data_IF_879550628207
#
_entry.id   IF_879550628207
#
_cell.length_a   1.000
_cell.length_b   1.000
_cell.length_c   1.000
_cell.angle_alpha   90.00
_cell.angle_beta   90.00
_cell.angle_gamma   90.00
#
_symmetry.space_group_name_H-M   'P 1'
#
loop_
_entity.id
_entity.type
_entity.pdbx_description
1 polymer ?
#
# COMPACT_ATOMS: atom_id res chain seq x y z
N UNK A 1 -12.27 18.65 36.40
CA UNK A 1 -11.40 18.98 36.59
C UNK A 1 -10.67 17.38 37.22
N UNK A 2 -10.16 16.88 36.29
CA UNK A 2 -9.25 15.60 36.09
C UNK A 2 -8.24 15.52 35.28
N UNK A 3 -6.66 15.65 35.71
CA UNK A 3 -5.79 16.19 35.05
C UNK A 3 -5.34 15.03 34.28
N UNK A 4 -4.81 14.99 32.79
CA UNK A 4 -4.26 14.07 32.21
C UNK A 4 -2.69 14.25 32.30
N UNK A 5 -1.47 13.45 32.51
CA UNK A 5 -0.33 13.14 32.81
C UNK A 5 0.53 12.82 31.40
N UNK A 6 1.31 13.30 30.89
CA UNK A 6 1.61 12.94 29.59
C UNK A 6 3.27 12.32 29.75
N UNK A 7 3.24 11.37 29.42
CA UNK A 7 5.03 10.56 29.25
C UNK A 7 5.72 11.26 28.10
N UNK A 8 6.64 11.24 28.14
CA UNK A 8 7.97 11.99 26.89
C UNK A 8 9.23 11.03 27.71
N UNK A 9 9.47 10.09 26.61
CA UNK A 9 10.90 9.60 26.63
C UNK A 9 11.59 10.36 25.95
N UNK A 10 12.94 10.57 26.48
CA UNK A 10 14.10 10.61 26.05
C UNK A 10 15.50 9.77 25.65
N UNK A 11 15.82 9.90 24.30
CA UNK A 11 16.54 9.26 24.21
C UNK A 11 18.37 9.43 24.57
N UNK A 12 19.27 8.82 25.52
CA UNK A 12 20.17 9.24 26.13
C UNK A 12 21.36 8.38 25.12
N UNK A 13 22.40 9.04 24.32
CA UNK A 13 23.63 8.57 24.56
C UNK A 13 24.52 8.12 24.62
N UNK A 14 26.04 7.17 24.44
CA UNK A 14 26.40 7.06 25.23
C UNK A 14 28.30 6.29 23.90
N UNK A 15 28.76 6.86 23.88
CA UNK A 15 29.97 7.18 23.19
C UNK A 15 31.45 6.14 23.98
N UNK A 16 32.03 5.24 23.48
CA UNK A 16 33.44 5.12 23.90
C UNK A 16 33.85 4.40 23.01
N UNK A 17 35.23 5.22 22.73
CA UNK A 17 36.35 5.22 21.59
C UNK A 17 37.59 3.92 22.30
N UNK A 18 37.97 3.23 21.40
CA UNK A 18 39.31 2.63 21.49
C UNK A 18 39.66 2.36 20.18
N UNK A 19 41.15 2.71 20.98
CA UNK A 19 42.47 2.83 19.61
C UNK A 19 42.91 1.38 19.95
N UNK A 20 43.55 1.33 18.67
CA UNK A 20 44.83 0.21 18.16
C UNK A 20 46.04 -0.34 18.87
N UNK A 21 46.48 -1.41 18.54
CA UNK A 21 47.51 -1.96 18.14
C UNK A 21 47.80 -2.88 16.76
N UNK A 22 49.17 -2.44 16.00
CA UNK A 22 49.30 -2.67 14.84
C UNK A 22 49.53 -4.42 15.01
N UNK A 23 50.14 -5.39 14.12
CA UNK A 23 49.81 -5.23 12.59
C UNK A 23 50.85 -6.37 11.85
N UNK A 24 49.92 -6.56 11.16
CA UNK A 24 50.88 -7.61 9.65
C UNK A 24 49.61 -7.74 8.83
N UNK A 25 50.22 -7.45 7.43
CA UNK A 25 50.09 -7.32 5.92
C UNK A 25 49.40 -8.51 5.72
N UNK A 26 48.40 -8.82 4.45
CA UNK A 26 48.33 -9.37 3.57
C UNK A 26 47.24 -9.09 2.36
N UNK A 27 48.16 -8.44 1.58
CA UNK A 27 47.70 -7.78 0.30
C UNK A 27 46.83 -8.46 -0.98
N UNK A 28 45.66 -9.44 -0.09
CA UNK A 28 44.36 -9.79 -0.59
C UNK A 28 43.10 -9.00 -0.59
N UNK A 29 42.98 -8.15 0.16
CA UNK A 29 41.61 -7.46 -0.10
C UNK A 29 41.33 -6.46 -1.43
N UNK A 30 42.23 -5.74 -2.46
CA UNK A 30 41.67 -5.16 -3.30
C UNK A 30 41.24 -6.03 -4.51
N UNK A 31 41.59 -6.67 -4.88
CA UNK A 31 40.90 -8.18 -5.60
C UNK A 31 39.85 -8.34 -5.49
N UNK A 32 39.95 -8.60 -3.43
CA UNK A 32 38.46 -9.28 -4.00
C UNK A 32 37.05 -7.61 -3.64
N UNK A 33 37.97 -7.00 -3.62
CA UNK A 33 36.99 -5.58 -3.60
C UNK A 33 36.67 -5.33 -5.07
N UNK A 34 37.64 -5.58 -5.68
CA UNK A 34 37.09 -4.98 -6.78
C UNK A 34 36.37 -6.17 -7.26
N UNK A 35 36.74 -7.38 -7.52
CA UNK A 35 35.69 -8.91 -7.91
C UNK A 35 34.61 -8.45 -6.88
N UNK A 36 34.02 -7.89 -5.83
CA UNK A 36 32.93 -7.80 -5.49
C UNK A 36 32.27 -6.50 -6.22
N UNK A 37 32.91 -5.39 -6.55
CA UNK A 37 32.20 -4.08 -7.36
C UNK A 37 31.95 -4.59 -9.28
N UNK A 38 32.84 -5.09 -9.40
CA UNK A 38 32.32 -5.85 -10.52
C UNK A 38 31.59 -6.75 -10.76
N UNK A 39 31.37 -7.75 -9.64
CA UNK A 39 30.09 -8.82 -9.44
C UNK A 39 28.78 -7.68 -9.23
N UNK A 40 28.63 -6.45 -8.39
CA UNK A 40 27.74 -5.27 -8.24
C UNK A 40 27.23 -4.79 -9.68
N UNK A 41 28.86 -4.73 -10.42
CA UNK A 41 28.32 -4.04 -11.73
C UNK A 41 27.73 -5.00 -12.84
N UNK A 42 27.60 -6.30 -12.39
CA UNK A 42 27.44 -7.05 -13.33
C UNK A 42 25.89 -7.34 -12.83
N UNK A 43 25.19 -7.33 -11.69
CA UNK A 43 23.76 -7.11 -11.29
C UNK A 43 23.06 -6.18 -12.30
N UNK A 44 23.31 -6.52 -13.45
CA UNK A 44 22.12 -5.53 -14.42
C UNK A 44 20.82 -6.23 -14.00
N UNK A 45 20.17 -5.00 -13.88
CA UNK A 45 18.96 -4.95 -14.05
C UNK A 45 18.20 -4.50 -12.52
N UNK A 46 18.65 -3.61 -11.71
CA UNK A 46 18.18 -3.09 -10.57
C UNK A 46 18.78 -1.71 -10.92
N UNK A 47 17.90 -1.15 -11.25
CA UNK A 47 17.66 0.59 -11.23
C UNK A 47 18.00 1.19 -10.57
N UNK A 48 18.97 1.59 -9.41
CA UNK A 48 19.12 1.94 -7.81
C UNK A 48 18.44 3.28 -7.86
N UNK A 49 18.22 3.88 -8.99
CA UNK A 49 17.82 5.50 -9.17
C UNK A 49 16.37 5.58 -9.45
N UNK A 50 15.71 3.98 -9.28
CA UNK A 50 13.93 3.88 -9.70
C UNK A 50 13.41 5.03 -8.82
N UNK A 51 13.13 4.55 -7.45
CA UNK A 51 12.89 4.97 -6.66
C UNK A 51 13.03 6.56 -6.46
N UNK A 52 14.11 7.39 -6.68
CA UNK A 52 14.29 9.13 -6.86
C UNK A 52 13.70 9.55 -7.91
N UNK A 53 13.85 8.47 -9.06
CA UNK A 53 13.09 9.29 -10.54
C UNK A 53 11.58 8.73 -10.58
N UNK A 54 10.67 7.85 -9.81
CA UNK A 54 9.63 8.22 -9.63
C UNK A 54 9.10 9.06 -8.71
N UNK A 55 9.74 9.38 -7.26
CA UNK A 55 9.69 10.41 -6.82
C UNK A 55 9.75 12.13 -7.45
N UNK A 56 10.53 12.30 -8.12
CA UNK A 56 10.53 13.23 -8.67
C UNK A 56 9.53 13.65 -9.68
N UNK A 57 9.03 12.57 -10.55
CA UNK A 57 7.90 12.24 -11.77
C UNK A 57 6.22 12.93 -10.72
N UNK A 58 6.88 11.84 -9.84
CA UNK A 58 5.15 12.04 -8.75
C UNK A 58 5.26 13.97 -8.34
N UNK A 59 6.11 14.30 -8.00
CA UNK A 59 6.36 15.37 -7.55
C UNK A 59 6.16 16.62 -8.91
N UNK A 60 6.55 16.30 -10.20
CA UNK A 60 6.47 16.99 -11.38
C UNK A 60 4.73 17.28 -11.61
N UNK A 61 4.19 15.78 -11.63
CA UNK A 61 2.59 15.78 -11.71
C UNK A 61 2.01 16.67 -10.96
N UNK A 62 2.07 16.64 -9.68
CA UNK A 62 1.68 17.28 -8.46
C UNK A 62 1.26 18.43 -8.76
N UNK A 63 3.07 19.01 -8.71
CA UNK A 63 2.87 20.39 -9.70
C UNK A 63 2.40 20.95 -10.46
N UNK A 64 2.34 20.44 -11.65
CA UNK A 64 1.27 20.27 -13.35
C UNK A 64 -0.33 20.26 -12.82
N UNK A 65 -0.47 19.58 -12.01
CA UNK A 65 -1.90 19.41 -11.69
C UNK A 65 -2.62 20.36 -10.71
N UNK A 66 -3.24 21.38 -11.21
CA UNK A 66 -4.51 22.14 -10.41
C UNK A 66 -5.20 21.29 -9.01
N UNK A 67 -5.05 21.36 -7.97
CA UNK A 67 -6.10 20.62 -7.12
C UNK A 67 -6.63 21.30 -6.28
N UNK A 68 -7.71 21.17 -5.89
CA UNK A 68 -8.69 21.74 -4.77
C UNK A 68 -8.43 21.06 -3.34
N UNK A 69 -8.22 22.14 -2.72
CA UNK A 69 -8.32 22.10 -1.20
C UNK A 69 -9.26 20.95 -0.70
N UNK A 70 -9.38 19.86 0.06
CA UNK A 70 -10.04 19.54 0.66
C UNK A 70 -10.94 19.94 1.60
N UNK A 71 -10.34 21.21 2.07
CA UNK A 71 -11.16 21.91 3.27
C UNK A 71 -12.24 22.38 2.31
N UNK A 72 -12.68 22.90 1.09
CA UNK A 72 -13.72 23.32 0.41
C UNK A 72 -14.59 22.38 -0.22
N UNK A 73 -14.47 20.96 -0.45
CA UNK A 73 -15.41 20.28 -0.61
C UNK A 73 -16.28 19.51 0.97
N UNK A 74 -15.33 19.39 2.31
CA UNK A 74 -15.80 18.84 3.17
C UNK A 74 -15.67 20.68 3.67
N UNK A 75 -17.17 20.71 4.46
CA UNK A 75 -16.90 21.97 5.63
C UNK A 75 -16.40 21.64 7.11
N UNK A 76 -14.91 21.83 6.37
CA UNK A 76 -14.10 21.81 7.82
C UNK A 76 -12.68 23.20 7.24
N UNK A 77 -12.22 23.72 8.24
CA UNK A 77 -11.36 24.90 7.92
C UNK A 77 -10.04 24.25 7.41
N UNK A 78 -9.53 24.96 6.65
CA UNK A 78 -8.57 24.70 5.97
C UNK A 78 -7.33 24.60 7.08
N UNK A 79 -5.98 23.25 7.65
CA UNK A 79 -5.18 23.43 8.71
C UNK A 79 -4.01 24.08 7.94
N UNK A 80 -3.71 24.68 6.41
CA UNK A 80 -2.81 25.41 6.12
C UNK A 80 -3.03 26.99 5.99
N UNK A 81 -4.73 27.54 5.93
CA UNK A 81 -4.66 28.11 5.86
C UNK A 81 -4.46 28.92 4.60
N UNK A 82 -3.87 30.38 4.74
CA UNK A 82 -3.30 31.17 3.38
C UNK A 82 -1.58 30.61 2.90
N UNK A 83 -1.41 29.79 3.70
CA UNK A 83 0.19 28.81 3.59
C UNK A 83 -0.45 27.37 2.31
N UNK A 84 -1.49 27.47 1.92
CA UNK A 84 -1.97 26.31 1.00
C UNK A 84 -1.31 26.17 -0.13
N UNK A 85 -0.78 24.98 -0.23
CA UNK A 85 -0.25 24.65 -1.61
C UNK A 85 -1.61 24.45 -2.58
N UNK A 86 -2.68 24.58 -2.07
CA UNK A 86 -3.94 23.59 -2.74
C UNK A 86 -4.79 25.17 -2.99
N UNK A 87 -5.95 25.18 -4.34
CA UNK A 87 -6.52 25.92 -4.50
C UNK A 87 -7.62 25.59 -3.35
N UNK A 88 -8.24 27.18 -2.98
CA UNK A 88 -9.44 27.16 -2.53
C UNK A 88 -10.13 27.79 -2.88
N UNK A 89 -10.40 28.39 -4.58
CA UNK A 89 -11.54 29.34 -5.12
C UNK A 89 -12.11 27.93 -5.84
N UNK A 90 -13.28 27.72 -6.10
CA UNK A 90 -14.03 26.83 -6.99
C UNK A 90 -14.01 27.09 -8.39
N UNK A 91 -13.94 28.38 -8.71
CA UNK A 91 -14.12 28.99 -10.46
C UNK A 91 -12.77 28.84 -11.12
N UNK A 92 -11.72 29.41 -10.28
CA UNK A 92 -10.29 29.48 -10.45
C UNK A 92 -10.06 27.92 -10.37
N UNK A 93 -9.99 27.06 -9.89
CA UNK A 93 -9.89 25.49 -9.70
C UNK A 93 -10.73 24.56 -10.97
N UNK A 94 -11.65 25.21 -11.28
CA UNK A 94 -12.34 24.97 -12.70
C UNK A 94 -11.72 25.16 -13.86
N UNK A 95 -11.58 26.35 -14.06
CA UNK A 95 -11.02 26.92 -15.45
C UNK A 95 -9.69 26.17 -15.71
N UNK A 96 -8.60 25.58 -14.58
CA UNK A 96 -7.55 24.84 -14.50
C UNK A 96 -7.63 24.11 -14.66
N UNK A 97 -8.98 23.06 -14.69
CA UNK A 97 -9.32 21.64 -14.60
C UNK A 97 -9.31 20.92 -15.85
N UNK A 98 -8.80 19.78 -15.76
CA UNK A 98 -8.46 19.83 -17.53
C UNK A 98 -10.08 18.85 -17.87
N UNK A 99 -10.44 18.93 -18.83
CA UNK A 99 -11.73 18.55 -19.49
C UNK A 99 -11.99 16.84 -19.15
N UNK A 100 -13.85 16.95 -18.50
CA UNK A 100 -14.18 15.43 -18.05
C UNK A 100 -13.99 14.76 -19.21
N UNK A 101 -13.42 12.86 -18.77
CA UNK A 101 -13.50 11.97 -19.30
C UNK A 101 -14.77 11.70 -20.17
N UNK A 102 -15.97 11.95 -19.42
CA UNK A 102 -17.21 11.58 -20.25
C UNK A 102 -18.52 12.44 -19.17
N UNK A 103 -19.95 12.06 -19.83
CA UNK A 103 -21.02 13.07 -19.82
C UNK A 103 -21.50 12.39 -18.06
N UNK A 104 -21.32 10.85 -17.77
CA UNK A 104 -21.44 10.58 -16.41
C UNK A 104 -20.99 9.96 -15.84
N UNK A 105 -21.48 10.64 -14.42
CA UNK A 105 -20.59 9.53 -13.12
C UNK A 105 -21.17 8.52 -12.66
N UNK A 106 -20.36 7.25 -12.70
CA UNK A 106 -21.18 6.65 -12.12
C UNK A 106 -21.17 6.18 -10.65
N UNK A 107 -20.37 7.52 -9.88
CA UNK A 107 -20.46 7.45 -8.41
C UNK A 107 -22.07 8.25 -8.04
N UNK A 108 -21.98 9.21 -9.17
CA UNK A 108 -23.26 10.30 -8.95
C UNK A 108 -24.33 9.60 -9.54
N UNK A 109 -24.52 8.43 -10.02
CA UNK A 109 -25.63 7.78 -10.68
C UNK A 109 -26.01 6.66 -9.62
N UNK A 110 -24.75 5.94 -9.29
CA UNK A 110 -25.85 5.46 -8.38
C UNK A 110 -25.64 5.53 -6.67
N UNK A 111 -24.65 6.52 -6.00
CA UNK A 111 -25.15 7.16 -5.10
C UNK A 111 -26.02 8.56 -4.87
N UNK A 112 -26.17 9.05 -5.88
CA UNK A 112 -27.04 10.48 -6.06
C UNK A 112 -25.94 11.27 -5.37
N UNK A 113 -25.03 11.19 -4.54
CA UNK A 113 -23.99 12.31 -4.46
C UNK A 113 -22.31 11.82 -4.96
N UNK A 114 -21.18 12.25 -5.35
CA UNK A 114 -20.01 12.00 -5.69
C UNK A 114 -19.29 12.76 -4.45
N UNK A 115 -18.47 11.87 -3.43
CA UNK A 115 -16.96 12.33 -2.44
C UNK A 115 -16.19 13.31 -2.84
N UNK A 116 -15.61 13.25 -4.33
CA UNK A 116 -14.84 13.51 -4.89
C UNK A 116 -15.25 15.47 -5.37
N UNK A 117 -16.85 15.67 -5.37
CA UNK A 117 -17.23 16.56 -5.59
C UNK A 117 -16.68 17.50 -7.34
N UNK A 118 -16.55 18.91 -6.87
CA UNK A 118 -15.77 19.79 -8.20
C UNK A 118 -14.72 18.99 -8.77
N UNK A 119 -13.68 18.49 -7.83
CA UNK A 119 -12.64 17.56 -8.12
C UNK A 119 -12.59 16.37 -9.09
N UNK A 120 -14.00 15.86 -9.11
CA UNK A 120 -14.43 14.48 -9.91
C UNK A 120 -13.99 14.81 -11.52
N UNK A 121 -13.39 13.99 -11.64
CA UNK A 121 -13.22 13.33 -13.85
C UNK A 121 -14.28 13.83 -14.63
N UNK A 122 -15.42 13.82 -13.87
CA UNK A 122 -17.45 13.91 -14.21
C UNK A 122 -17.76 14.91 -13.73
N UNK A 123 -17.15 16.47 -13.65
CA UNK A 123 -17.23 16.82 -12.80
C UNK A 123 -18.39 17.55 -13.27
N UNK A 124 -18.97 18.06 -14.92
CA UNK A 124 -20.25 18.27 -15.15
C UNK A 124 -21.33 17.45 -15.01
N UNK A 125 -21.24 16.03 -14.85
CA UNK A 125 -22.71 15.36 -14.51
C UNK A 125 -23.26 15.68 -13.44
N UNK A 126 -22.16 16.23 -12.28
CA UNK A 126 -23.01 16.76 -10.91
C UNK A 126 -22.31 18.23 -10.64
N UNK A 127 -22.93 18.97 -11.58
CA UNK A 127 -22.45 20.94 -11.73
C UNK A 127 -23.46 21.23 -12.53
N UNK A 128 -24.35 22.22 -12.07
CA UNK A 128 -25.18 23.08 -12.59
C UNK A 128 -24.84 24.12 -13.57
N UNK A 129 -25.99 24.44 -13.93
CA UNK A 129 -25.44 25.76 -15.13
C UNK A 129 -24.70 26.56 -14.32
N UNK A 130 -24.62 27.06 -13.41
CA UNK A 130 -24.70 27.84 -12.48
C UNK A 130 -22.93 28.09 -11.66
N UNK A 131 -22.89 26.33 -11.72
CA UNK A 131 -21.21 25.75 -11.41
C UNK A 131 -21.26 25.30 -10.21
N UNK A 132 -22.97 25.06 -9.30
CA UNK A 132 -22.92 24.62 -8.16
C UNK A 132 -23.48 23.05 -8.09
N UNK A 133 -22.72 22.04 -7.22
CA UNK A 133 -22.56 20.90 -6.96
C UNK A 133 -24.40 20.56 -6.91
N UNK A 134 -25.14 19.82 -7.91
CA UNK A 134 -26.03 18.74 -7.91
C UNK A 134 -25.76 17.46 -6.71
N UNK A 135 -27.13 17.59 -6.16
CA UNK A 135 -27.77 15.99 -6.00
C UNK A 135 -28.80 15.80 -5.88
N UNK A 136 -28.75 14.25 -6.29
CA UNK A 136 -29.66 13.21 -6.92
C UNK A 136 -30.37 12.71 -5.53
N UNK A 137 -31.73 12.41 -5.60
CA UNK A 137 -32.25 11.68 -4.71
C UNK A 137 -31.93 9.81 -5.48
N UNK A 138 -31.83 9.49 -4.69
CA UNK A 138 -31.68 7.83 -5.11
C UNK A 138 -32.95 7.20 -4.76
N UNK A 139 -33.73 5.89 -5.17
CA UNK A 139 -34.67 5.32 -4.32
C UNK A 139 -33.98 4.08 -3.88
N UNK A 140 -33.08 3.78 -3.44
CA UNK A 140 -32.33 3.39 -2.31
C UNK A 140 -30.77 4.37 -2.16
N UNK A 141 -31.03 3.82 -0.57
CA UNK A 141 -29.82 4.80 -0.06
C UNK A 141 -28.31 3.87 -0.41
N UNK A 142 -27.57 4.38 -0.41
CA UNK A 142 -25.78 3.91 -0.98
C UNK A 142 -25.70 2.88 -0.04
N UNK A 143 -25.24 1.64 -0.22
CA UNK A 143 -25.15 0.49 1.29
C UNK A 143 -23.61 0.49 0.76
N UNK A 144 -23.05 0.86 1.88
CA UNK A 144 -21.30 0.33 1.89
C UNK A 144 -21.18 -0.62 1.64
N UNK A 145 -20.30 -1.32 0.99
CA UNK A 145 -19.38 -2.41 0.64
C UNK A 145 -19.34 -2.94 1.61
N UNK A 146 -19.18 -4.10 2.16
CA UNK A 146 -18.56 -5.10 3.23
C UNK A 146 -17.18 -5.15 3.08
N UNK A 147 -17.31 -4.45 4.26
CA UNK A 147 -15.36 -4.27 4.98
C UNK A 147 -14.57 -2.93 4.70
N UNK A 148 -15.56 -1.45 4.11
CA UNK A 148 -15.59 -0.48 4.11
C UNK A 148 -14.57 -0.08 4.96
N UNK A 149 -14.60 0.06 6.24
CA UNK A 149 -14.45 0.57 7.92
C UNK A 149 -12.95 -0.25 8.69
N UNK A 150 -12.73 -0.81 7.78
CA UNK A 150 -11.45 -2.05 8.27
C UNK A 150 -10.32 -1.46 8.93
N UNK A 151 -10.24 -0.48 9.18
CA UNK A 151 -9.36 0.45 10.16
C UNK A 151 -8.72 -0.38 11.35
N UNK A 152 -10.37 -0.21 12.14
CA UNK A 152 -9.80 -1.04 13.57
C UNK A 152 -9.95 -2.27 13.84
N UNK A 153 -10.62 -3.06 12.47
CA UNK A 153 -9.99 -4.74 12.47
C UNK A 153 -8.72 -4.83 12.32
N UNK A 154 -7.98 -4.11 11.27
CA UNK A 154 -6.53 -4.19 11.00
C UNK A 154 -5.88 -3.79 11.84
N UNK A 155 -6.28 -2.72 12.73
CA UNK A 155 -5.62 -2.50 14.25
C UNK A 155 -5.73 -3.63 15.18
N UNK A 156 -6.52 -4.63 16.07
CA UNK A 156 -6.59 -5.06 16.42
C UNK A 156 -6.22 -6.45 15.95
N UNK A 157 -6.03 -6.94 14.53
CA UNK A 157 -5.30 -7.71 13.94
C UNK A 157 -3.79 -7.96 14.04
N UNK A 158 -3.31 -6.98 14.05
CA UNK A 158 -1.83 -5.96 14.19
C UNK A 158 -1.67 -6.33 15.72
N UNK A 159 -2.31 -5.69 16.38
CA UNK A 159 -2.02 -6.07 18.10
C UNK A 159 -2.39 -7.58 18.67
N UNK A 160 -2.90 -8.18 17.65
CA UNK A 160 -3.74 -9.58 17.62
C UNK A 160 -4.70 -9.97 18.68
N UNK A 161 -5.10 -8.69 19.21
CA UNK A 161 -6.83 -8.76 19.99
C UNK A 161 -7.58 -8.88 19.30
N UNK A 162 -7.75 -9.26 17.91
CA UNK A 162 -9.22 -9.36 17.04
C UNK A 162 -10.03 -10.88 17.56
N UNK A 163 -10.92 -10.82 17.84
CA UNK A 163 -11.53 -12.10 18.47
C UNK A 163 -11.70 -12.89 17.37
N UNK A 164 -11.80 -14.33 16.82
CA UNK A 164 -11.45 -15.25 16.22
C UNK A 164 -12.55 -16.42 16.56
N UNK A 165 -13.40 -16.14 17.60
CA UNK A 165 -14.64 -17.51 18.07
C UNK A 165 -15.19 -18.19 16.80
N UNK A 166 -15.75 -17.07 16.34
CA UNK A 166 -16.62 -17.52 14.86
C UNK A 166 -15.72 -18.20 13.76
N UNK A 167 -14.66 -17.95 13.43
CA UNK A 167 -13.93 -18.75 12.80
C UNK A 167 -13.53 -20.00 13.08
N UNK A 168 -12.80 -19.93 14.59
CA UNK A 168 -12.62 -21.13 15.42
C UNK A 168 -13.56 -22.07 15.83
N UNK A 169 -15.11 -21.54 15.62
CA UNK A 169 -16.34 -22.32 15.26
C UNK A 169 -16.46 -23.23 14.33
N UNK A 170 -15.94 -22.44 13.13
CA UNK A 170 -15.75 -23.11 12.04
C UNK A 170 -15.04 -23.85 11.52
N UNK A 171 -13.09 -23.35 12.42
CA UNK A 171 -12.53 -24.50 11.84
C UNK A 171 -12.77 -25.79 13.07
N UNK A 172 -13.39 -25.80 14.07
CA UNK A 172 -13.56 -26.98 15.04
C UNK A 172 -14.58 -27.54 14.02
N UNK A 173 -15.79 -27.19 13.53
CA UNK A 173 -16.81 -28.18 12.78
C UNK A 173 -16.15 -28.61 11.64
N UNK A 174 -15.09 -28.41 10.89
CA UNK A 174 -14.61 -28.82 9.53
C UNK A 174 -13.26 -29.59 10.31
N UNK A 175 -13.00 -29.73 11.27
CA UNK A 175 -11.99 -31.05 12.31
C UNK A 175 -13.20 -31.74 12.21
N UNK A 176 -14.34 -31.90 12.54
CA UNK A 176 -15.05 -32.84 12.46
C UNK A 176 -15.70 -33.88 11.74
N UNK A 177 -16.04 -32.96 10.90
CA UNK A 177 -16.23 -33.87 9.40
C UNK A 177 -15.77 -32.77 8.01
N UNK A 178 -14.97 -33.37 6.66
CA UNK A 178 -14.51 -32.89 5.91
C UNK A 178 -15.82 -32.13 5.13
N UNK A 179 -16.28 -31.18 5.06
CA UNK A 179 -17.00 -30.48 4.27
C UNK A 179 -15.92 -29.53 3.49
N UNK A 180 -14.94 -29.84 2.35
CA UNK A 180 -14.42 -29.22 1.52
C UNK A 180 -13.84 -29.89 0.32
N UNK A 181 -13.76 -29.78 -0.51
CA UNK A 181 -13.61 -31.38 -1.65
C UNK A 181 -11.86 -31.02 -2.02
N UNK A 182 -11.03 -30.50 -0.83
CA UNK A 182 -9.28 -30.96 -0.68
C UNK A 182 -9.46 -31.51 0.51
N UNK A 183 -9.40 -32.79 0.07
CA UNK A 183 -8.88 -33.81 1.37
C UNK A 183 -7.46 -33.45 0.89
N UNK A 184 -6.54 -33.14 1.66
CA UNK A 184 -4.98 -32.84 0.91
C UNK A 184 -4.86 -34.54 1.37
N UNK A 185 -4.66 -34.91 0.84
CA UNK A 185 -3.77 -36.37 0.61
C UNK A 185 -2.89 -36.47 1.58
N UNK A 186 -2.98 -37.26 2.62
CA UNK A 186 -1.66 -37.24 3.59
C UNK A 186 -0.21 -37.51 3.00
N UNK A 187 0.66 -37.25 2.85
CA UNK A 187 1.51 -37.40 2.28
C UNK A 187 2.08 -38.52 2.79
N UNK A 188 1.90 -39.45 1.53
CA UNK A 188 2.19 -41.04 1.47
C UNK A 188 3.45 -41.21 2.30
N UNK A 189 4.51 -40.53 2.51
CA UNK A 189 6.16 -40.85 2.65
C UNK A 189 6.52 -39.69 3.88
N UNK A 190 7.19 -40.40 5.10
CA UNK A 190 8.09 -39.40 5.87
C UNK A 190 9.02 -38.56 5.15
N UNK A 191 9.41 -37.38 5.75
CA UNK A 191 10.89 -36.83 5.15
C UNK A 191 12.21 -37.78 5.66
N UNK A 192 12.03 -38.68 7.02
CA UNK A 192 12.95 -39.28 7.29
C UNK A 192 13.31 -40.86 6.61
N UNK A 193 11.99 -41.06 5.49
CA UNK A 193 12.09 -42.50 4.63
C UNK A 193 12.69 -41.76 3.50
N UNK A 194 12.65 -40.74 3.24
CA UNK A 194 13.27 -40.27 1.86
C UNK A 194 14.93 -39.89 2.04
N UNK A 195 15.63 -39.47 3.28
CA UNK A 195 17.13 -39.68 3.68
C UNK A 195 17.76 -40.23 3.12
N UNK A 196 18.38 -40.35 2.11
CA UNK A 196 19.67 -40.71 1.17
C UNK A 196 18.99 -41.47 -0.19
N UNK A 197 17.51 -41.49 -0.73
CA UNK A 197 16.52 -41.78 -1.64
C UNK A 197 17.30 -41.19 -2.59
N UNK A 198 17.33 -41.19 -3.91
CA UNK A 198 17.07 -40.51 -5.48
C UNK A 198 15.38 -40.35 -5.27
N UNK A 199 15.15 -38.90 -5.53
CA UNK A 199 13.75 -38.52 -5.85
C UNK A 199 13.47 -38.06 -6.98
N UNK A 200 12.82 -38.25 -7.51
CA UNK A 200 12.55 -37.84 -9.07
C UNK A 200 11.15 -36.78 -8.76
N UNK A 201 11.13 -35.57 -8.30
CA UNK A 201 10.17 -34.60 -8.09
C UNK A 201 9.03 -34.69 -9.69
N UNK A 202 8.29 -34.45 -9.26
CA UNK A 202 7.07 -34.42 -10.80
C UNK A 202 7.51 -33.20 -11.51
N UNK A 203 7.97 -33.52 -12.63
CA UNK A 203 8.26 -32.64 -13.59
C UNK A 203 7.55 -31.73 -14.48
N UNK A 204 7.19 -30.39 -13.31
CA UNK A 204 6.34 -29.31 -14.19
C UNK A 204 6.98 -28.07 -14.64
N UNK A 205 8.55 -28.95 -14.57
CA UNK A 205 9.29 -27.75 -15.85
C UNK A 205 9.92 -28.63 -16.91
N UNK A 206 9.23 -28.80 -18.21
CA UNK A 206 9.72 -28.92 -19.32
C UNK A 206 10.99 -28.00 -19.28
N UNK A 207 12.14 -28.24 -20.08
CA UNK A 207 13.00 -27.31 -19.89
C UNK A 207 14.78 -27.61 -18.76
N UNK A 208 14.63 -28.66 -18.61
CA UNK A 208 16.48 -28.59 -18.60
C UNK A 208 16.89 -30.35 -18.92
N UNK A 209 16.37 -31.07 -19.89
CA UNK A 209 17.64 -31.66 -20.32
C UNK A 209 18.67 -31.16 -20.53
N UNK A 210 19.98 -31.14 -20.08
CA UNK A 210 21.36 -31.62 -20.25
C UNK A 210 22.02 -32.05 -19.34
N UNK A 211 22.42 -33.62 -18.69
CA UNK A 211 23.27 -34.24 -18.82
C UNK A 211 24.83 -33.29 -19.29
N UNK A 212 25.72 -33.10 -17.89
CA UNK A 212 27.06 -33.32 -18.27
C UNK A 212 27.64 -33.73 -16.54
#
# INVERSE_FOLDING_TARGET
MKSNEAEKDVDEDASVDGVSTDREQSNNNDRDREEKKLARKNRKGMNKNRMKEMKQAETAIRAASARLCPSVIQPVKCKFGEKCCLEHDIPTFLAKKPSDIGEICPLFETRGTCPFSYACRFGGAHTDAMGNQITKETEAPYQETINSSSIHIQIALRKRTFDFKRSEEVLSALKDGSLGAMEREKPKMSLASMKGKKYLAPLTTVVSFFFL
#
